data_IF_823127101319
#
_entry.id   IF_823127101319
#
_cell.length_a   1.000
_cell.length_b   1.000
_cell.length_c   1.000
_cell.angle_alpha   90.00
_cell.angle_beta   90.00
_cell.angle_gamma   90.00
#
_symmetry.space_group_name_H-M   'P 1'
#
loop_
_entity.id
_entity.type
_entity.pdbx_description
1 polymer ?
#
# COMPACT_ATOMS: atom_id res chain seq x y z
N UNK A 1 4.41 26.45 -10.83
CA UNK A 1 3.90 26.12 -9.17
C UNK A 1 4.14 24.57 -8.93
N UNK A 2 5.23 24.77 -7.91
CA UNK A 2 5.24 22.76 -7.47
C UNK A 2 4.30 22.00 -6.78
N UNK A 3 3.95 20.73 -8.41
CA UNK A 3 2.80 20.07 -8.50
C UNK A 3 3.22 19.48 -6.44
N UNK A 4 2.34 19.99 -5.58
CA UNK A 4 2.23 18.86 -4.31
C UNK A 4 2.48 17.14 -4.44
N UNK A 5 3.48 16.99 -3.77
CA UNK A 5 3.52 15.37 -3.97
C UNK A 5 3.64 14.44 -2.49
N UNK A 6 2.94 13.20 -2.20
CA UNK A 6 2.99 12.96 -1.20
C UNK A 6 3.52 11.29 -1.59
N UNK A 7 4.54 10.85 -0.68
CA UNK A 7 4.77 9.31 -1.10
C UNK A 7 4.29 8.67 0.05
N UNK A 8 3.49 7.58 0.30
CA UNK A 8 2.55 7.24 1.76
C UNK A 8 3.08 5.57 1.44
N UNK A 9 3.32 4.88 2.25
CA UNK A 9 3.19 3.24 2.19
C UNK A 9 2.10 3.21 3.19
N UNK A 10 1.47 2.08 2.82
CA UNK A 10 0.05 1.35 3.68
C UNK A 10 0.69 -0.01 4.10
N UNK A 11 0.90 -0.13 5.49
CA UNK A 11 1.20 -1.32 6.32
C UNK A 11 -0.16 -2.02 6.97
N UNK A 12 -0.26 -3.06 6.45
CA UNK A 12 -1.51 -3.92 6.95
C UNK A 12 -1.14 -5.10 7.08
N UNK A 13 -1.86 -6.70 7.84
CA UNK A 13 -1.54 -7.51 7.56
C UNK A 13 -2.00 -7.90 6.36
N UNK A 14 -1.69 -9.62 6.17
CA UNK A 14 -2.15 -10.48 4.91
C UNK A 14 -3.72 -10.74 5.56
N UNK A 15 -4.61 -10.61 4.35
CA UNK A 15 -6.01 -10.32 4.07
C UNK A 15 -6.80 -9.04 5.04
N UNK A 16 -5.84 -8.04 5.74
CA UNK A 16 -6.92 -6.91 6.62
C UNK A 16 -7.11 -6.18 5.39
N UNK A 17 -7.37 -6.54 4.05
CA UNK A 17 -8.21 -5.05 3.57
C UNK A 17 -7.11 -4.40 2.80
N UNK A 18 -5.88 -4.08 2.30
CA UNK A 18 -4.91 -3.27 1.90
C UNK A 18 -5.54 -3.19 0.65
N UNK A 19 -5.96 -4.55 -0.05
CA UNK A 19 -6.04 -4.62 -1.53
C UNK A 19 -7.67 -3.66 -1.29
N UNK A 20 -8.08 -3.93 -0.91
CA UNK A 20 -9.95 -3.56 -0.99
C UNK A 20 -9.79 -1.88 -0.83
N UNK A 21 -8.66 -1.34 0.49
CA UNK A 21 -8.67 -0.04 0.25
C UNK A 21 -8.10 0.92 -0.63
N UNK A 22 -6.94 0.42 -1.21
CA UNK A 22 -6.58 1.04 -2.62
C UNK A 22 -7.30 1.23 -3.48
N UNK A 23 -7.96 -0.11 -4.06
CA UNK A 23 -9.01 -0.41 -5.27
C UNK A 23 -10.06 0.93 -4.69
N UNK A 24 -10.52 1.00 -3.66
CA UNK A 24 -11.36 2.08 -3.38
C UNK A 24 -10.76 3.30 -3.38
N UNK A 25 -9.84 3.98 -3.11
CA UNK A 25 -8.97 4.97 -3.29
C UNK A 25 -8.82 5.55 -4.79
N UNK A 26 -8.56 4.19 -5.57
CA UNK A 26 -8.42 4.59 -6.82
C UNK A 26 -9.84 4.78 -8.10
N UNK A 27 -10.64 4.18 -7.46
CA UNK A 27 -12.52 4.76 -7.67
C UNK A 27 -12.50 5.88 -7.36
N UNK A 28 -12.56 6.17 -6.16
CA UNK A 28 -12.79 7.16 -5.84
C UNK A 28 -12.18 8.55 -6.51
N UNK A 29 -10.56 8.39 -6.78
CA UNK A 29 -9.57 9.58 -7.05
C UNK A 29 -10.13 9.95 -8.92
N UNK A 30 -10.58 9.07 -9.33
CA UNK A 30 -11.25 9.20 -11.07
C UNK A 30 -9.98 8.83 -11.63
N UNK A 31 -9.18 7.50 -11.30
CA UNK A 31 -8.06 7.52 -12.10
C UNK A 31 -8.42 6.74 -13.17
N UNK A 32 -9.67 6.22 -13.09
CA UNK A 32 -10.08 5.07 -13.73
C UNK A 32 -10.87 5.99 -14.94
N UNK A 33 -10.54 6.29 -16.31
CA UNK A 33 -11.65 6.81 -16.89
C UNK A 33 -12.27 5.44 -17.45
N UNK A 34 -13.12 6.52 -18.17
CA UNK A 34 -14.55 4.78 -18.51
C UNK A 34 -13.91 3.84 -19.43
N UNK A 35 -12.45 3.77 -20.05
CA UNK A 35 -11.82 3.46 -21.29
C UNK A 35 -11.11 2.22 -20.76
N UNK A 36 -10.36 2.25 -19.34
CA UNK A 36 -9.48 1.45 -18.65
C UNK A 36 -10.22 -0.02 -18.56
N UNK A 37 -10.19 -1.25 -19.22
CA UNK A 37 -10.32 -2.69 -19.15
C UNK A 37 -10.11 -2.97 -17.46
N UNK A 38 -11.24 -2.74 -16.82
CA UNK A 38 -11.50 -3.34 -15.28
C UNK A 38 -10.89 -5.09 -15.76
N UNK A 39 -9.33 -5.22 -15.63
CA UNK A 39 -9.10 -6.39 -14.63
C UNK A 39 -9.60 -6.58 -13.08
N UNK A 40 -10.60 -7.19 -13.09
CA UNK A 40 -11.46 -7.13 -11.89
C UNK A 40 -10.37 -7.58 -10.75
N UNK A 41 -9.76 -7.42 -10.72
CA UNK A 41 -8.89 -7.79 -9.45
C UNK A 41 -7.22 -7.15 -9.91
N UNK A 42 -6.98 -6.03 -9.53
CA UNK A 42 -5.75 -4.90 -10.19
C UNK A 42 -5.04 -5.16 -8.92
N UNK A 43 -5.09 -5.65 -7.71
CA UNK A 43 -3.69 -6.43 -7.11
C UNK A 43 -4.25 -8.37 -6.98
N UNK A 44 -3.23 -8.51 -7.19
CA UNK A 44 -2.78 -10.26 -7.53
C UNK A 44 -3.23 -10.75 -8.38
N UNK A 45 -2.42 -10.31 -9.75
CA UNK A 45 -2.43 -10.50 -10.83
C UNK A 45 -1.30 -11.71 -11.43
N UNK A 46 -0.35 -12.17 -10.53
CA UNK A 46 0.72 -13.20 -10.55
C UNK A 46 -0.28 -14.59 -9.96
N UNK A 47 -0.14 -15.55 -10.31
CA UNK A 47 -0.38 -16.62 -9.55
C UNK A 47 0.60 -17.03 -8.38
N UNK A 48 2.02 -17.02 -8.40
CA UNK A 48 2.56 -16.54 -7.66
C UNK A 48 1.72 -15.98 -6.30
N UNK A 49 1.36 -14.60 -6.85
CA UNK A 49 0.69 -13.95 -5.76
C UNK A 49 -0.29 -14.43 -4.83
N UNK A 50 -1.07 -15.46 -5.68
CA UNK A 50 -2.37 -15.94 -5.21
C UNK A 50 -1.96 -17.12 -4.79
N UNK A 51 -0.90 -18.09 -4.98
CA UNK A 51 -0.96 -19.54 -4.10
C UNK A 51 -0.13 -18.92 -2.95
N UNK A 52 0.32 -17.47 -2.45
CA UNK A 52 1.33 -17.38 -1.18
C UNK A 52 0.33 -16.26 -0.56
N UNK A 53 -0.29 -15.64 -1.03
CA UNK A 53 -1.50 -14.59 -0.51
C UNK A 53 -0.29 -13.28 0.36
N UNK A 54 0.57 -13.07 -0.95
CA UNK A 54 1.33 -11.62 -0.96
C UNK A 54 1.20 -11.09 -2.21
N UNK A 55 0.92 -10.05 -1.99
CA UNK A 55 1.17 -8.37 -3.22
C UNK A 55 2.43 -8.77 -3.82
N UNK A 56 2.84 -9.16 -5.06
CA UNK A 56 4.96 -9.11 -5.55
C UNK A 56 4.98 -7.72 -6.44
N UNK A 57 3.93 -7.61 -7.56
CA UNK A 57 4.34 -6.27 -8.52
C UNK A 57 3.59 -5.07 -8.03
N UNK A 58 4.60 -4.08 -7.44
CA UNK A 58 4.23 -2.82 -7.27
C UNK A 58 3.49 -2.31 -8.88
N UNK A 59 2.42 -2.47 -8.95
CA UNK A 59 1.43 -1.29 -9.84
C UNK A 59 1.35 -0.10 -9.39
N UNK A 60 2.12 0.82 -9.76
CA UNK A 60 2.17 2.54 -9.35
C UNK A 60 0.51 2.95 -9.16
N UNK A 61 -0.02 3.19 -8.14
CA UNK A 61 -1.47 3.42 -7.19
C UNK A 61 -0.71 5.04 -7.16
N UNK A 62 -1.70 6.18 -7.99
CA UNK A 62 -1.20 7.49 -7.61
C UNK A 62 -2.54 7.71 -7.60
N UNK A 63 -2.96 8.58 -6.89
CA UNK A 63 -4.57 9.26 -6.92
C UNK A 63 -4.39 10.87 -6.92
N UNK A 64 -4.80 11.30 -7.33
CA UNK A 64 -4.76 13.06 -7.40
C UNK A 64 -5.76 13.57 -6.37
N UNK A 65 -5.30 14.02 -5.16
CA UNK A 65 -6.60 14.76 -3.96
C UNK A 65 -6.31 15.97 -3.33
N UNK A 66 -7.17 16.76 -3.38
CA UNK A 66 -7.64 18.30 -3.45
C UNK A 66 -5.83 18.97 -4.06
N UNK A 67 -5.61 18.85 -5.11
CA UNK A 67 -4.79 19.10 -5.90
C UNK A 67 -3.20 18.93 -5.25
N UNK A 68 -2.78 17.93 -4.42
CA UNK A 68 -1.81 17.08 -4.36
C UNK A 68 -1.64 15.62 -5.09
N UNK A 69 -0.74 15.15 -5.50
CA UNK A 69 -0.14 13.85 -6.36
C UNK A 69 0.03 12.96 -4.94
N UNK A 70 -0.58 12.03 -4.49
CA UNK A 70 -0.55 11.01 -3.61
C UNK A 70 0.18 9.84 -4.17
N UNK A 71 1.39 9.43 -4.20
CA UNK A 71 2.06 7.93 -4.58
C UNK A 71 2.04 7.15 -3.59
N UNK A 72 0.65 5.78 -3.51
CA UNK A 72 0.91 4.71 -2.75
C UNK A 72 1.92 3.87 -3.05
N UNK A 73 3.00 3.97 -2.14
CA UNK A 73 4.40 2.61 -1.97
C UNK A 73 3.61 1.44 -1.32
N UNK A 74 3.44 0.23 -2.36
CA UNK A 74 3.22 -0.89 -1.39
C UNK A 74 4.56 -1.27 -0.83
N UNK A 75 4.09 -1.75 0.58
CA UNK A 75 5.09 -1.95 1.24
C UNK A 75 4.57 -4.25 1.83
N UNK A 76 6.25 -4.97 1.72
CA UNK A 76 5.68 -6.16 1.44
C UNK A 76 5.27 -6.41 3.23
N UNK A 77 4.12 -7.31 3.45
CA UNK A 77 3.34 -7.41 4.41
C UNK A 77 4.75 -8.85 5.62
N UNK A 78 5.23 -9.29 4.69
CA UNK A 78 6.09 -10.41 5.22
C UNK A 78 6.98 -10.04 6.06
N UNK A 79 7.35 -10.70 7.26
CA UNK A 79 8.65 -10.40 8.33
C UNK A 79 10.26 -10.91 7.44
N UNK A 80 9.66 -12.02 6.60
CA UNK A 80 10.95 -12.14 5.92
C UNK A 80 11.43 -11.39 4.79
N UNK A 81 10.48 -10.49 4.24
CA UNK A 81 11.11 -9.40 3.37
C UNK A 81 11.69 -8.32 4.00
N UNK A 82 12.65 -8.28 5.22
CA UNK A 82 12.99 -7.47 6.16
C UNK A 82 13.56 -6.26 5.25
N UNK A 83 14.71 -6.26 4.28
CA UNK A 83 15.12 -5.74 3.58
C UNK A 83 14.57 -4.83 2.46
N UNK A 84 13.37 -5.53 1.97
CA UNK A 84 12.59 -4.74 1.03
C UNK A 84 11.64 -3.67 1.83
N UNK A 85 10.59 -3.78 2.97
CA UNK A 85 10.38 -3.20 3.90
C UNK A 85 11.02 -1.57 4.35
N UNK A 86 12.31 -2.45 4.90
CA UNK A 86 13.01 -0.82 4.73
C UNK A 86 13.19 -0.20 3.51
N UNK A 87 13.26 -0.37 2.59
CA UNK A 87 13.90 0.10 1.17
C UNK A 87 12.65 0.96 0.49
N UNK A 88 11.33 0.28 1.12
CA UNK A 88 10.04 0.90 0.66
C UNK A 88 9.99 2.05 1.34
N UNK A 89 10.36 1.55 3.23
CA UNK A 89 9.76 3.00 4.25
C UNK A 89 11.00 3.56 3.57
N UNK A 90 12.04 3.64 3.07
CA UNK A 90 13.24 4.95 3.14
C UNK A 90 12.69 6.16 1.98
N UNK A 91 11.52 5.49 1.16
CA UNK A 91 11.48 6.21 -0.22
C UNK A 91 9.82 7.24 -0.19
N UNK A 92 9.27 6.85 1.26
CA UNK A 92 7.82 7.65 1.52
C UNK A 92 7.99 8.35 2.39
N UNK A 93 7.30 9.57 2.59
CA UNK A 93 6.99 10.78 3.54
C UNK A 93 5.99 10.49 4.99
N UNK A 94 5.36 9.37 4.93
CA UNK A 94 4.45 8.46 6.15
C UNK A 94 3.74 7.51 5.67
N UNK A 95 3.33 6.72 6.38
CA UNK A 95 2.88 5.81 6.31
C UNK A 95 1.21 5.50 6.46
N UNK A 96 0.16 4.93 6.37
CA UNK A 96 -1.27 4.68 6.54
C UNK A 96 -1.36 3.18 7.28
N UNK A 97 -1.77 3.01 8.83
CA UNK A 97 -1.71 1.67 9.55
C UNK A 97 -2.76 1.27 9.39
N UNK A 98 -3.18 0.53 9.11
CA UNK A 98 -4.28 -0.53 8.51
C UNK A 98 -4.19 -1.61 9.55
N UNK A 99 -5.51 -2.01 10.30
CA UNK A 99 -6.10 -2.79 11.45
C UNK A 99 -7.27 -3.11 10.76
N UNK A 100 -7.25 -4.39 10.92
CA UNK A 100 -8.64 -5.20 10.86
C UNK A 100 -9.05 -4.91 12.50
N UNK A 101 -10.81 -4.24 12.54
CA UNK A 101 -11.37 -4.26 13.31
C UNK A 101 -11.35 -5.21 14.42
N UNK A 102 -11.53 -6.43 14.11
CA UNK A 102 -11.80 -8.01 14.40
C UNK A 102 -11.04 -8.37 14.67
N UNK A 103 -9.95 -8.69 14.08
CA UNK A 103 -8.69 -9.09 14.64
C UNK A 103 -7.15 -8.39 15.72
N UNK A 104 -7.72 -6.91 15.27
CA UNK A 104 -6.25 -6.02 15.78
C UNK A 104 -5.16 -6.04 15.14
N UNK A 105 -3.89 -5.76 15.99
CA UNK A 105 -3.20 -5.73 15.16
C UNK A 105 -1.99 -6.93 15.40
N UNK A 106 -1.53 -7.49 14.03
CA UNK A 106 -1.30 -8.70 14.10
C UNK A 106 0.68 -8.90 14.19
N UNK A 107 1.53 -9.62 14.69
CA UNK A 107 2.95 -9.62 14.99
C UNK A 107 3.63 -8.98 13.31
N UNK A 108 3.47 -9.49 11.78
CA UNK A 108 3.97 -8.79 10.90
C UNK A 108 3.69 -7.16 11.21
N UNK A 109 1.94 -6.82 11.12
CA UNK A 109 2.31 -5.13 11.14
C UNK A 109 2.33 -4.77 12.19
N UNK A 110 2.68 -4.95 13.76
CA UNK A 110 3.77 -4.54 14.72
C UNK A 110 4.92 -4.49 13.99
N UNK A 111 5.91 -5.62 13.54
CA UNK A 111 7.12 -5.28 12.96
C UNK A 111 7.63 -4.61 11.86
N UNK A 112 6.60 -4.59 11.32
CA UNK A 112 6.57 -3.12 9.58
C UNK A 112 6.47 -1.76 10.57
N UNK A 113 5.28 -1.68 11.54
CA UNK A 113 5.30 0.00 12.06
C UNK A 113 6.26 0.35 12.85
N UNK A 114 6.95 -1.22 13.49
CA UNK A 114 8.32 -0.19 14.72
C UNK A 114 9.32 0.03 13.64
N UNK A 115 9.52 -0.54 12.53
CA UNK A 115 10.70 -0.12 11.79
C UNK A 115 9.89 1.27 11.07
N UNK A 116 8.95 1.17 10.43
CA UNK A 116 8.46 3.08 9.86
C UNK A 116 8.42 4.14 10.95
N UNK A 117 8.25 3.78 12.67
CA UNK A 117 8.95 4.34 13.83
C UNK A 117 9.97 4.78 13.88
N UNK A 118 11.09 3.59 13.83
CA UNK A 118 12.42 4.02 14.16
C UNK A 118 13.10 4.98 12.91
N UNK A 119 12.39 4.74 11.88
CA UNK A 119 13.18 5.59 10.95
C UNK A 119 12.07 7.09 10.69
N UNK A 120 11.46 7.31 11.63
CA UNK A 120 10.81 8.85 12.39
C UNK A 120 9.54 9.33 11.20
N UNK A 121 8.90 8.12 10.46
CA UNK A 121 7.82 8.21 10.00
C UNK A 121 6.42 8.40 10.40
N UNK A 122 5.63 9.05 10.10
CA UNK A 122 4.68 9.40 10.82
C UNK A 122 3.12 8.87 10.37
#
# INVERSE_FOLDING_TARGET
>A
MTRQIRNVAIIAHVDHGKTTLVDQLLRQSGTFRENEKVAERVMDSNDLERERGITILAKNCAVEWKGTHINIVDTPGHADFGGEVERALSMVDGVVLLIDAQEGPMPQTRFVTKKALALGLK
#
